data_IF_577211188394
#
_entry.id   IF_577211188394
#
_cell.length_a   1.000
_cell.length_b   1.000
_cell.length_c   1.000
_cell.angle_alpha   90.00
_cell.angle_beta   90.00
_cell.angle_gamma   90.00
#
_symmetry.space_group_name_H-M   'P 1'
#
loop_
_entity.id
_entity.type
_entity.pdbx_description
1 polymer ?
#
# COMPACT_ATOMS: atom_id res chain seq x y z
N UNK A 1 11.99 -16.58 3.43
CA UNK A 1 11.73 -15.60 2.09
C UNK A 1 11.83 -16.61 1.41
N UNK A 2 11.02 -16.90 0.49
CA UNK A 2 11.15 -18.39 -0.36
C UNK A 2 12.04 -18.03 -1.80
N UNK A 3 12.65 -19.27 -2.25
CA UNK A 3 12.79 -19.06 -3.40
C UNK A 3 12.11 -19.11 -4.95
N UNK A 4 11.09 -18.72 -4.12
CA UNK A 4 9.91 -18.82 -5.61
C UNK A 4 9.38 -17.50 -5.59
N UNK A 5 9.91 -16.76 -4.80
CA UNK A 5 9.71 -15.15 -5.09
C UNK A 5 10.41 -14.86 -5.61
N UNK A 6 9.81 -13.99 -6.97
CA UNK A 6 10.54 -14.04 -8.16
C UNK A 6 9.59 -13.11 -9.02
N UNK A 7 9.75 -12.49 -10.71
CA UNK A 7 9.06 -11.41 -11.12
C UNK A 7 7.84 -12.71 -11.65
N UNK A 8 7.36 -11.98 -12.03
CA UNK A 8 5.59 -12.54 -12.29
C UNK A 8 4.62 -12.90 -11.25
N UNK A 9 4.78 -13.06 -10.29
CA UNK A 9 3.88 -12.72 -9.35
C UNK A 9 2.71 -11.77 -9.42
N UNK A 10 1.43 -12.23 -9.73
CA UNK A 10 0.42 -11.24 -9.54
C UNK A 10 -0.36 -11.44 -8.51
N UNK A 11 -1.64 -10.06 -7.93
CA UNK A 11 -2.09 -10.07 -6.91
C UNK A 11 -3.32 -9.40 -7.29
N UNK A 12 -4.48 -9.38 -6.77
CA UNK A 12 -5.37 -8.64 -7.01
C UNK A 12 -6.24 -8.34 -5.60
N UNK A 13 -6.83 -7.35 -5.62
CA UNK A 13 -7.50 -7.28 -4.30
C UNK A 13 -8.63 -6.32 -5.07
N UNK A 14 -9.46 -6.09 -3.89
CA UNK A 14 -11.19 -5.92 -4.29
C UNK A 14 -11.80 -4.77 -2.87
N UNK A 15 -12.29 -3.75 -3.21
CA UNK A 15 -12.77 -2.95 -1.83
C UNK A 15 -13.87 -1.66 -2.53
N UNK A 16 -14.66 -2.17 -1.13
CA UNK A 16 -15.59 -1.18 -1.91
C UNK A 16 -15.42 -0.19 -0.74
N UNK A 17 -15.38 1.30 -1.34
CA UNK A 17 -14.94 2.83 -0.71
C UNK A 17 -15.98 2.96 -0.24
N UNK A 18 -15.89 2.78 1.71
CA UNK A 18 -16.90 3.15 2.67
C UNK A 18 -16.39 4.87 2.66
N UNK A 19 -17.40 5.63 3.19
CA UNK A 19 -17.52 6.93 3.37
C UNK A 19 -16.86 7.67 4.22
N UNK A 20 -15.96 6.65 5.07
CA UNK A 20 -15.18 7.12 6.18
C UNK A 20 -13.28 7.16 5.37
N UNK A 21 -13.60 6.28 3.98
CA UNK A 21 -12.12 6.44 3.92
C UNK A 21 -11.84 7.61 2.45
N UNK A 22 -12.59 8.66 2.60
CA UNK A 22 -12.77 9.74 1.80
C UNK A 22 -12.22 11.08 2.70
N UNK A 23 -12.01 12.12 1.45
CA UNK A 23 -10.88 13.29 1.54
C UNK A 23 -11.01 13.86 3.21
N UNK A 24 -12.39 14.17 3.54
CA UNK A 24 -12.82 14.78 4.72
C UNK A 24 -12.15 13.93 5.79
N UNK A 25 -12.34 12.88 6.01
CA UNK A 25 -12.07 11.79 6.88
C UNK A 25 -10.25 11.56 7.33
N UNK A 26 -9.38 12.13 6.49
CA UNK A 26 -7.88 11.46 6.27
C UNK A 26 -7.30 12.45 8.00
N UNK A 27 -7.49 13.69 7.55
CA UNK A 27 -7.05 14.45 8.54
C UNK A 27 -7.98 15.83 9.29
N UNK A 28 -8.89 15.02 11.24
CA UNK A 28 -9.55 15.94 11.16
C UNK A 28 -8.83 17.43 11.74
N UNK A 29 -7.81 17.54 11.69
CA UNK A 29 -7.01 18.77 12.06
C UNK A 29 -6.82 19.86 10.86
N UNK A 30 -7.26 19.29 10.04
CA UNK A 30 -6.64 20.34 9.02
C UNK A 30 -8.70 20.64 8.50
N UNK A 31 -9.04 22.01 9.06
CA UNK A 31 -10.26 22.30 8.48
C UNK A 31 -10.96 22.28 6.83
N UNK A 32 -10.13 22.77 6.19
CA UNK A 32 -9.70 22.63 4.99
C UNK A 32 -9.80 21.47 3.90
N UNK A 33 -9.20 20.41 4.66
CA UNK A 33 -9.33 18.67 4.45
C UNK A 33 -11.13 18.22 4.38
N UNK A 34 -11.46 18.72 5.72
CA UNK A 34 -13.00 18.76 6.18
C UNK A 34 -14.03 18.91 4.97
N UNK A 35 -13.58 20.00 4.21
CA UNK A 35 -14.52 20.77 3.36
C UNK A 35 -14.19 20.32 1.78
N UNK A 36 -13.54 19.24 1.74
CA UNK A 36 -13.35 18.81 0.15
C UNK A 36 -14.10 17.76 0.20
N UNK A 37 -14.42 17.84 -1.56
CA UNK A 37 -15.69 16.71 -1.75
C UNK A 37 -15.37 15.12 -1.07
N UNK A 38 -16.34 14.05 -0.63
CA UNK A 38 -16.22 12.96 -0.40
C UNK A 38 -16.05 12.29 -1.38
N UNK A 39 -14.83 12.16 -1.95
CA UNK A 39 -13.72 11.17 -3.02
C UNK A 39 -12.99 10.68 -2.13
N UNK A 40 -12.56 9.20 -2.56
CA UNK A 40 -11.34 7.98 -1.91
C UNK A 40 -10.43 8.60 -1.87
N UNK A 41 -9.55 8.85 -0.75
CA UNK A 41 -8.98 9.88 -0.36
C UNK A 41 -7.51 9.33 -1.18
N UNK A 42 -6.33 9.56 -1.82
CA UNK A 42 -4.98 9.52 -2.13
C UNK A 42 -4.50 8.76 -1.34
N UNK A 43 -4.60 8.68 -0.02
CA UNK A 43 -3.57 8.11 1.04
C UNK A 43 -4.30 6.96 1.09
N UNK A 44 -5.41 6.89 1.41
CA UNK A 44 -6.11 5.81 1.02
C UNK A 44 -5.80 4.91 0.78
N UNK A 45 -6.09 5.54 -0.65
CA UNK A 45 -5.67 4.64 -2.38
C UNK A 45 -4.12 4.17 -2.23
N UNK A 46 -3.20 5.06 -2.01
CA UNK A 46 -1.91 4.46 -1.80
C UNK A 46 -1.85 3.14 -0.61
N UNK A 47 -2.34 3.60 0.24
CA UNK A 47 -2.20 2.26 2.06
C UNK A 47 -3.24 1.04 0.43
N UNK A 48 -4.07 1.37 0.32
CA UNK A 48 -4.56 0.19 -0.30
C UNK A 48 -3.72 -0.73 -1.51
N UNK A 49 -3.19 0.15 -2.10
CA UNK A 49 -2.28 -0.09 -3.42
C UNK A 49 -1.40 -1.05 -2.66
N UNK A 50 -0.66 -0.30 -1.62
CA UNK A 50 0.37 -1.38 -0.57
C UNK A 50 -0.34 -2.46 0.02
N UNK A 51 -1.37 -2.56 0.48
CA UNK A 51 -1.81 -3.56 0.83
C UNK A 51 -1.72 -4.79 0.14
N UNK A 52 -2.58 -4.48 -0.97
CA UNK A 52 -2.53 -5.53 -2.14
C UNK A 52 -1.02 -5.90 -2.97
N UNK A 53 0.00 -5.14 -2.55
CA UNK A 53 1.22 -5.87 -3.01
C UNK A 53 1.96 -6.79 -1.61
N UNK A 54 1.71 -6.56 -0.73
CA UNK A 54 1.61 -7.29 0.27
C UNK A 54 1.19 -8.32 0.38
N UNK A 55 0.12 -8.29 0.18
CA UNK A 55 -0.73 -10.18 0.30
C UNK A 55 -0.17 -10.66 -0.68
N UNK A 56 0.32 -9.99 -1.81
CA UNK A 56 0.75 -10.92 -2.92
C UNK A 56 1.56 -11.43 -2.65
N UNK A 57 2.89 -11.44 -2.46
CA UNK A 57 3.94 -12.10 -1.68
C UNK A 57 4.21 -12.56 -0.52
N UNK A 58 2.69 -11.87 0.59
CA UNK A 58 3.14 -12.73 1.93
C UNK A 58 2.96 -14.43 1.77
N UNK A 59 2.51 -15.33 0.95
CA UNK A 59 2.50 -16.72 0.61
C UNK A 59 4.04 -17.17 0.33
N UNK A 60 4.68 -16.25 -0.08
CA UNK A 60 6.50 -16.93 -0.13
C UNK A 60 7.13 -16.13 1.01
N UNK A 61 6.69 -15.41 2.45
CA UNK A 61 7.66 -15.10 3.45
C UNK A 61 7.25 -16.42 4.38
N UNK A 62 8.14 -16.09 5.27
CA UNK A 62 7.92 -16.87 6.50
C UNK A 62 7.08 -15.96 7.91
N UNK A 63 5.99 -15.82 7.42
CA UNK A 63 4.97 -15.32 7.73
C UNK A 63 4.62 -15.24 9.62
N UNK A 64 4.49 -14.67 10.41
CA UNK A 64 4.82 -13.18 10.83
C UNK A 64 6.42 -13.31 10.85
N UNK A 65 7.31 -14.00 10.98
CA UNK A 65 8.67 -13.66 11.15
C UNK A 65 9.25 -12.51 10.23
N UNK A 66 8.93 -13.21 8.87
CA UNK A 66 9.24 -12.33 8.27
C UNK A 66 7.97 -11.13 7.52
N UNK A 67 8.00 -10.09 7.49
CA UNK A 67 6.91 -9.24 6.67
C UNK A 67 7.96 -7.99 5.76
N UNK A 68 7.19 -7.05 5.49
CA UNK A 68 7.55 -6.63 4.25
C UNK A 68 7.05 -5.15 4.47
N UNK A 69 7.93 -3.86 4.72
CA UNK A 69 8.20 -2.56 4.77
C UNK A 69 7.79 -2.17 3.56
N UNK A 70 7.19 -0.96 3.22
CA UNK A 70 6.82 -0.15 1.57
C UNK A 70 7.79 1.05 2.00
N UNK A 71 8.77 0.73 0.71
CA UNK A 71 9.94 2.12 0.85
C UNK A 71 9.69 3.21 0.12
N UNK A 72 8.99 3.12 -0.98
CA UNK A 72 8.93 3.97 -2.46
C UNK A 72 7.34 3.88 -2.83
N UNK A 73 6.66 4.46 -3.29
CA UNK A 73 5.60 4.93 -3.99
C UNK A 73 5.93 5.40 -4.93
N UNK A 74 5.72 5.14 -6.50
CA UNK A 74 5.44 6.38 -7.55
C UNK A 74 4.20 6.12 -8.30
N UNK A 75 2.97 6.51 -7.57
CA UNK A 75 1.64 5.92 -8.14
C UNK A 75 1.17 7.25 -8.70
N UNK A 76 0.52 7.60 -9.55
CA UNK A 76 -0.32 8.43 -10.63
C UNK A 76 -1.76 8.60 -9.59
N UNK A 77 -2.71 9.66 -9.35
CA UNK A 77 -3.71 9.70 -9.63
C UNK A 77 -4.35 10.56 -10.16
N UNK A 78 -4.77 9.54 -11.50
CA UNK A 78 -5.94 9.81 -12.34
C UNK A 78 -7.25 10.62 -12.63
N UNK A 79 -8.16 9.71 -11.87
CA UNK A 79 -9.36 10.23 -11.60
C UNK A 79 -9.84 9.95 -10.14
N UNK A 80 -11.12 10.66 -9.50
CA UNK A 80 -11.51 10.51 -8.52
C UNK A 80 -12.99 9.26 -8.16
N UNK A 81 -12.93 8.87 -7.19
CA UNK A 81 -13.96 7.66 -7.14
C UNK A 81 -14.74 8.10 -5.67
N UNK A 82 -16.15 8.30 -6.14
CA UNK A 82 -17.09 8.33 -4.95
C UNK A 82 -17.29 7.36 -4.25
N UNK A 83 -17.39 7.15 -2.85
CA UNK A 83 -18.07 6.22 -1.79
C UNK A 83 -18.91 5.22 -2.80
N UNK A 84 -18.78 3.97 -2.52
CA UNK A 84 -20.29 2.93 -3.03
C UNK A 84 -19.33 2.59 -4.18
N UNK A 85 -18.46 2.79 -4.57
CA UNK A 85 -17.97 1.49 -6.08
C UNK A 85 -16.80 0.83 -5.74
N UNK A 86 -16.39 0.07 -6.23
CA UNK A 86 -15.47 -1.05 -5.64
C UNK A 86 -14.40 -0.63 -6.29
N UNK A 87 -13.01 -0.60 -5.80
CA UNK A 87 -11.77 -0.41 -6.51
C UNK A 87 -11.30 -1.91 -6.73
N UNK A 88 -10.95 -1.75 -7.73
CA UNK A 88 -10.21 -3.42 -8.18
C UNK A 88 -9.00 -2.75 -8.45
N UNK A 89 -7.63 -3.32 -7.65
CA UNK A 89 -5.97 -3.30 -7.34
C UNK A 89 -5.55 -4.29 -7.68
N UNK A 90 -4.93 -4.27 -9.63
CA UNK A 90 -3.95 -5.24 -9.64
C UNK A 90 -2.54 -5.16 -9.65
N UNK A 91 -1.77 -6.10 -9.43
CA UNK A 91 -0.43 -6.04 -8.66
C UNK A 91 0.46 -7.27 -9.56
N UNK A 92 1.33 -6.87 -10.00
CA UNK A 92 2.62 -7.81 -10.17
C UNK A 92 4.02 -7.78 -9.76
N UNK A 93 4.89 -8.43 -9.32
CA UNK A 93 6.06 -8.50 -9.18
C UNK A 93 7.24 -8.25 -10.57
N UNK A 94 7.86 -7.27 -10.50
CA UNK A 94 8.29 -6.73 -11.92
C UNK A 94 10.31 -7.06 -11.13
N UNK A 95 10.76 -6.83 -10.23
CA UNK A 95 12.34 -7.46 -9.73
C UNK A 95 11.84 -7.72 -8.59
N UNK A 96 12.95 -8.40 -8.22
CA UNK A 96 13.26 -8.93 -6.92
C UNK A 96 14.53 -9.27 -7.05
N UNK A 97 15.61 -7.99 -5.92
CA UNK A 97 16.74 -7.56 -5.53
C UNK A 97 17.41 -7.97 -4.62
N UNK A 98 17.93 -9.09 -3.51
CA UNK A 98 17.80 -9.82 -2.03
C UNK A 98 16.94 -9.67 -1.92
N UNK A 99 16.92 -8.05 -0.69
CA UNK A 99 15.34 -8.65 0.19
C UNK A 99 14.44 -7.26 -0.78
N UNK A 100 14.92 -6.66 -1.71
CA UNK A 100 13.65 -5.39 -2.02
C UNK A 100 13.18 -6.15 -3.69
N UNK A 101 11.62 -6.06 -2.67
CA UNK A 101 10.98 -6.27 -4.04
C UNK A 101 10.06 -5.32 -4.76
N UNK A 102 10.28 -4.71 -6.10
CA UNK A 102 9.27 -4.30 -7.05
C UNK A 102 8.35 -4.67 -7.82
N UNK A 103 7.21 -3.84 -7.61
CA UNK A 103 6.15 -4.49 -8.30
C UNK A 103 5.31 -3.31 -8.77
N UNK A 104 4.76 -3.73 -10.24
CA UNK A 104 3.50 -2.64 -10.95
C UNK A 104 2.05 -2.16 -10.18
N UNK A 105 1.22 -1.45 -10.21
CA UNK A 105 0.52 -1.91 -9.89
C UNK A 105 -0.66 -0.85 -10.27
N UNK A 106 -2.11 -1.27 -10.57
CA UNK A 106 -3.09 -0.22 -11.19
C UNK A 106 -4.15 -0.68 -10.42
N UNK A 107 -5.02 0.55 -10.15
CA UNK A 107 -6.18 0.24 -9.57
C UNK A 107 -7.60 1.21 -10.61
N UNK A 108 -8.76 0.50 -10.77
CA UNK A 108 -9.77 1.08 -11.26
C UNK A 108 -10.85 0.71 -10.62
N UNK A 109 -11.71 1.75 -10.52
CA UNK A 109 -13.13 2.04 -9.99
C UNK A 109 -14.48 1.11 -10.65
N UNK A 110 -14.18 0.63 -11.86
CA UNK A 110 -15.02 0.56 -12.78
C UNK A 110 -15.91 1.14 -13.83
N UNK A 111 -15.20 2.13 -14.30
CA UNK A 111 -15.12 3.42 -14.63
C UNK A 111 -14.22 4.04 -15.20
N UNK A 112 -13.34 4.24 -14.22
CA UNK A 112 -11.61 5.04 -14.89
C UNK A 112 -10.96 4.20 -14.03
N UNK A 113 -9.86 4.04 -14.40
CA UNK A 113 -8.41 3.53 -14.36
C UNK A 113 -8.14 5.19 -13.35
N UNK A 114 -7.80 4.88 -12.05
CA UNK A 114 -7.68 5.78 -11.01
C UNK A 114 -6.43 5.76 -10.47
N UNK A 115 -5.59 4.89 -10.46
CA UNK A 115 -4.17 5.26 -10.43
C UNK A 115 -3.27 4.10 -10.79
N UNK A 116 -2.11 4.34 -10.92
CA UNK A 116 -0.59 3.66 -11.81
C UNK A 116 0.78 3.92 -11.32
N UNK A 117 1.18 3.07 -10.88
CA UNK A 117 2.58 3.41 -11.04
C UNK A 117 3.36 2.21 -10.36
N UNK A 118 4.21 2.34 -9.76
CA UNK A 118 5.48 1.16 -8.98
C UNK A 118 5.52 1.69 -7.63
N UNK A 119 5.51 0.53 -7.03
CA UNK A 119 5.95 0.23 -5.81
C UNK A 119 7.10 -0.71 -5.46
N UNK A 120 8.02 -0.01 -4.11
CA UNK A 120 9.44 -0.79 -3.78
C UNK A 120 8.78 -1.36 -2.30
N UNK A 121 8.39 -2.85 -1.86
CA UNK A 121 9.11 -2.92 -0.19
C UNK A 121 10.25 -3.65 0.09
N UNK A 122 10.59 -3.94 1.43
CA UNK A 122 11.75 -4.43 1.68
C UNK A 122 11.58 -5.59 2.95
N UNK A 123 11.31 -6.88 2.62
CA UNK A 123 11.81 -7.56 3.53
C UNK A 123 12.58 -7.25 4.61
N UNK A 124 11.66 -7.69 5.96
CA UNK A 124 12.57 -7.32 6.90
C UNK A 124 12.23 -8.67 7.83
N UNK A 125 12.97 -8.93 9.14
CA UNK A 125 12.91 -9.64 10.09
C UNK A 125 12.19 -8.72 11.69
N UNK A 126 10.59 -9.34 11.79
CA UNK A 126 9.96 -8.32 12.47
C UNK A 126 10.63 -7.84 13.47
N UNK A 127 11.56 -9.10 14.66
CA UNK A 127 12.11 -8.92 15.72
C UNK A 127 12.64 -8.00 15.57
N UNK A 128 13.74 -7.71 14.51
CA UNK A 128 14.80 -6.75 14.27
C UNK A 128 14.56 -5.40 14.42
N UNK A 129 13.39 -5.14 13.40
CA UNK A 129 12.72 -4.00 13.21
C UNK A 129 12.41 -3.66 14.51
N UNK A 130 11.27 -4.32 15.18
CA UNK A 130 10.68 -3.91 16.45
C UNK A 130 11.86 -3.44 17.21
N UNK A 131 12.97 -3.87 17.35
CA UNK A 131 13.99 -3.72 18.36
C UNK A 131 14.55 -2.19 17.69
N UNK A 132 14.91 -1.68 16.55
CA UNK A 132 14.89 -0.34 15.70
C UNK A 132 14.32 0.40 16.72
N UNK A 133 12.97 0.08 16.45
CA UNK A 133 11.66 1.17 16.50
C UNK A 133 11.49 1.59 18.35
N UNK A 134 12.33 0.09 18.82
CA UNK A 134 12.06 0.84 20.72
C UNK A 134 13.82 1.43 20.68
N UNK A 135 14.66 1.32 20.34
CA UNK A 135 15.89 2.14 20.59
C UNK A 135 15.55 3.39 19.87
N UNK A 136 14.89 3.65 18.81
CA UNK A 136 14.91 4.95 18.35
C UNK A 136 13.59 5.72 18.79
N UNK A 137 12.90 5.23 19.72
CA UNK A 137 12.23 5.61 21.01
C UNK A 137 12.64 6.26 22.47
N UNK A 138 13.53 5.08 22.64
CA UNK A 138 14.08 5.91 23.45
C UNK A 138 15.20 6.85 23.18
N UNK A 139 15.90 6.72 22.24
CA UNK A 139 16.31 8.08 21.67
C UNK A 139 15.64 9.61 21.52
N UNK A 140 14.61 9.11 21.19
CA UNK A 140 13.60 10.49 20.68
C UNK A 140 12.88 10.80 22.34
N UNK A 141 13.19 10.28 22.82
CA UNK A 141 12.39 10.68 24.65
C UNK A 141 13.10 11.72 25.02
N UNK A 142 14.34 11.77 24.71
CA UNK A 142 15.16 13.17 25.26
C UNK A 142 15.35 14.48 24.01
#
# INVERSE_FOLDING_TARGET
>A
MSPDLKPGIKGQFRYTVPSDKTVPHLYREFAEVQDMPEVFAKGFLVGLMEGACQLAIKPYLDWPREQSVGTHVNFSHLAATPPGLTVTVDCEVIAVEGRKVTFKAAAHDGHDLISEGTHERVIIDAAKFRDRLHRKRGAGAH
#
